data_IF_641926971006
#
_entry.id   IF_641926971006
#
_cell.length_a   1.000
_cell.length_b   1.000
_cell.length_c   1.000
_cell.angle_alpha   90.00
_cell.angle_beta   90.00
_cell.angle_gamma   90.00
#
_symmetry.space_group_name_H-M   'P 1'
#
loop_
_entity.id
_entity.type
_entity.pdbx_description
1 polymer ?
#
# COMPACT_ATOMS: atom_id res chain seq x y z
N UNK A 1 17.07 -4.47 0.04
CA UNK A 1 18.82 -3.82 0.22
C UNK A 1 18.94 -3.17 1.91
N UNK A 2 19.68 -3.58 2.55
CA UNK A 2 19.99 -2.78 4.20
C UNK A 2 20.47 -1.70 3.48
N UNK A 3 20.32 -0.65 4.23
CA UNK A 3 20.81 0.95 3.89
C UNK A 3 21.61 0.67 5.19
N UNK A 4 22.99 1.16 5.37
CA UNK A 4 24.03 1.22 6.59
C UNK A 4 23.67 3.12 6.55
N UNK A 5 23.91 3.59 7.84
CA UNK A 5 24.04 4.90 8.44
C UNK A 5 25.06 4.96 9.19
N UNK A 6 26.13 5.55 8.93
CA UNK A 6 27.49 5.40 10.24
C UNK A 6 27.28 6.93 10.64
N UNK A 7 26.53 7.34 11.60
CA UNK A 7 26.43 8.55 12.48
C UNK A 7 28.38 8.98 13.11
N UNK A 8 28.73 10.05 13.12
CA UNK A 8 29.85 10.95 13.14
C UNK A 8 29.25 11.68 14.42
N UNK A 9 30.68 11.57 15.46
CA UNK A 9 30.64 12.19 16.56
C UNK A 9 30.68 13.60 16.04
N UNK A 10 29.24 14.87 16.90
CA UNK A 10 29.60 15.77 16.83
C UNK A 10 31.08 16.56 16.61
N UNK A 11 31.78 15.97 17.39
CA UNK A 11 33.72 16.92 17.41
C UNK A 11 34.27 16.06 16.69
N UNK A 12 33.79 15.30 15.87
CA UNK A 12 34.44 14.80 14.77
C UNK A 12 35.22 15.29 13.23
N UNK A 13 36.12 15.25 13.38
CA UNK A 13 37.20 15.83 12.64
C UNK A 13 37.29 15.70 11.19
N UNK A 14 37.11 16.67 10.47
CA UNK A 14 37.33 16.59 8.70
C UNK A 14 38.00 15.38 7.84
N UNK A 15 39.06 15.14 8.93
CA UNK A 15 40.11 13.79 8.63
C UNK A 15 39.00 12.26 8.75
N UNK A 16 38.32 12.91 9.90
CA UNK A 16 37.80 11.62 10.07
C UNK A 16 36.82 11.33 9.71
N UNK A 17 36.18 11.84 9.08
CA UNK A 17 35.21 11.83 7.81
C UNK A 17 35.59 11.00 7.14
N UNK A 18 36.87 11.63 6.64
CA UNK A 18 37.50 11.50 4.82
C UNK A 18 37.53 10.18 5.26
N UNK A 19 38.05 9.67 6.42
CA UNK A 19 38.39 8.12 6.13
C UNK A 19 37.78 7.14 6.36
N UNK A 20 36.48 7.68 7.15
CA UNK A 20 35.60 6.77 6.79
C UNK A 20 34.64 6.65 5.44
N UNK A 21 34.94 7.98 4.56
CA UNK A 21 34.37 7.66 3.26
C UNK A 21 35.50 6.89 2.74
N UNK A 22 36.67 7.18 2.78
CA UNK A 22 37.80 6.08 1.93
C UNK A 22 37.71 4.91 2.28
N UNK A 23 37.42 4.42 3.55
CA UNK A 23 36.99 2.87 3.77
C UNK A 23 35.86 2.22 3.62
N UNK A 24 34.55 3.13 3.34
CA UNK A 24 33.37 2.61 2.61
C UNK A 24 33.66 2.49 1.06
N UNK A 25 34.63 3.59 0.67
CA UNK A 25 34.86 2.89 -0.65
C UNK A 25 36.17 1.85 -0.85
N UNK A 26 36.74 1.40 -0.12
CA UNK A 26 37.55 0.98 -0.02
C UNK A 26 37.12 -0.68 -0.15
N UNK A 27 35.24 -0.74 0.49
CA UNK A 27 34.97 -2.38 0.09
C UNK A 27 34.12 -2.56 -0.79
N UNK A 28 34.03 -1.31 -1.71
CA UNK A 28 33.38 -1.08 -2.74
C UNK A 28 31.74 -0.75 -2.58
N UNK A 29 31.57 0.16 -1.66
CA UNK A 29 30.39 0.86 -1.98
C UNK A 29 30.49 2.33 -1.84
N UNK A 30 29.57 2.95 -2.35
CA UNK A 30 29.30 4.78 -2.14
C UNK A 30 28.85 4.71 -0.94
N UNK A 31 29.37 6.25 -0.33
CA UNK A 31 29.44 6.87 0.75
C UNK A 31 28.44 8.55 0.30
N UNK A 32 27.28 8.31 1.05
CA UNK A 32 26.51 9.63 1.05
C UNK A 32 27.01 10.48 2.01
N UNK A 33 27.84 11.45 2.08
CA UNK A 33 27.57 12.32 3.24
C UNK A 33 26.35 14.04 3.33
N UNK A 34 25.93 13.26 4.87
CA UNK A 34 24.82 14.37 4.81
C UNK A 34 25.27 15.31 5.99
N UNK A 35 25.17 16.62 6.19
CA UNK A 35 25.32 17.16 7.08
C UNK A 35 23.90 17.83 7.73
N UNK A 36 23.64 17.44 8.97
CA UNK A 36 22.42 17.60 9.46
C UNK A 36 23.05 19.22 10.74
N UNK A 37 22.16 19.89 11.44
CA UNK A 37 22.22 20.88 12.24
C UNK A 37 23.42 20.55 13.12
N UNK A 38 23.08 19.23 14.19
CA UNK A 38 23.54 18.58 14.73
C UNK A 38 24.63 17.23 14.80
N UNK A 39 24.41 16.86 13.94
CA UNK A 39 25.58 15.32 13.24
C UNK A 39 25.48 15.36 11.96
N UNK A 40 27.12 15.04 11.46
CA UNK A 40 27.20 14.82 10.21
C UNK A 40 26.92 12.76 10.61
N UNK A 41 26.53 12.29 9.50
CA UNK A 41 26.09 11.11 9.02
C UNK A 41 26.70 10.48 7.77
N UNK A 42 26.92 9.56 7.19
CA UNK A 42 27.56 8.67 5.97
C UNK A 42 26.61 7.52 5.54
N UNK A 43 25.74 7.77 4.69
CA UNK A 43 25.03 6.83 4.15
C UNK A 43 25.76 6.02 3.13
N UNK A 44 25.83 4.57 3.56
CA UNK A 44 26.48 3.93 2.48
C UNK A 44 25.17 3.04 1.57
N UNK A 45 25.59 3.48 0.30
CA UNK A 45 24.49 2.83 -0.58
C UNK A 45 25.62 1.65 -1.62
N UNK A 46 24.59 1.29 -2.63
CA UNK A 46 25.29 0.16 -3.88
C UNK A 46 25.71 -1.30 -2.92
N UNK A 47 25.67 -1.42 -1.60
CA UNK A 47 25.58 -3.10 -1.28
C UNK A 47 24.45 -4.09 -1.96
N UNK A 48 24.99 -5.07 -2.31
CA UNK A 48 23.87 -6.09 -2.98
C UNK A 48 23.59 -7.21 -1.93
N UNK A 49 24.39 -6.98 -0.34
CA UNK A 49 24.20 -7.72 0.63
C UNK A 49 24.31 -6.93 2.15
N UNK A 50 23.82 -7.67 2.81
CA UNK A 50 24.24 -7.05 4.34
C UNK A 50 25.80 -6.54 4.97
N UNK A 51 25.69 -5.49 5.02
CA UNK A 51 26.87 -5.01 5.24
C UNK A 51 26.67 -4.73 6.81
N UNK A 52 28.31 -5.34 7.81
CA UNK A 52 28.60 -5.80 9.03
C UNK A 52 28.81 -4.46 9.67
N UNK A 53 28.01 -4.37 10.52
CA UNK A 53 28.74 -2.78 11.17
C UNK A 53 30.01 -2.60 11.81
N UNK A 54 30.16 -3.84 12.35
CA UNK A 54 31.49 -4.00 13.23
C UNK A 54 32.72 -3.62 11.96
N UNK A 55 32.86 -3.27 10.40
CA UNK A 55 33.57 -2.69 9.70
C UNK A 55 33.85 -1.24 10.32
N UNK A 56 33.16 -0.28 10.90
CA UNK A 56 32.95 1.02 10.77
C UNK A 56 32.83 1.64 12.28
N UNK A 57 32.32 0.52 13.14
CA UNK A 57 31.87 1.10 14.55
C UNK A 57 33.48 1.51 15.22
N UNK A 58 34.69 1.34 14.93
CA UNK A 58 35.82 1.28 15.57
C UNK A 58 36.82 2.26 15.08
N UNK A 59 36.21 2.67 14.01
CA UNK A 59 36.69 3.64 13.41
C UNK A 59 36.55 5.44 14.04
N UNK A 60 37.85 6.32 13.88
CA UNK A 60 37.81 7.14 14.81
C UNK A 60 37.04 8.02 14.44
N UNK A 61 36.06 9.05 14.99
CA UNK A 61 34.97 10.11 14.93
C UNK A 61 33.86 9.03 14.62
N UNK A 62 33.80 8.05 14.57
CA UNK A 62 32.41 7.04 14.46
C UNK A 62 31.79 7.16 15.93
N UNK A 63 30.43 7.72 16.18
CA UNK A 63 29.56 7.37 17.08
C UNK A 63 28.72 6.49 17.27
N UNK A 64 28.57 5.88 15.71
CA UNK A 64 27.72 4.69 16.22
C UNK A 64 27.40 4.32 14.48
N UNK A 65 27.14 3.23 14.24
CA UNK A 65 27.06 2.26 13.09
C UNK A 65 26.02 1.43 12.67
N UNK A 66 24.39 2.43 12.48
CA UNK A 66 23.15 1.50 12.22
C UNK A 66 23.02 1.44 11.50
N UNK A 67 22.50 -0.17 11.27
CA UNK A 67 21.75 -0.56 9.79
C UNK A 67 20.18 -0.59 9.88
N UNK A 68 19.60 0.14 8.90
CA UNK A 68 18.59 0.41 8.43
C UNK A 68 18.04 -0.80 7.63
N UNK A 69 17.85 -2.10 8.31
CA UNK A 69 16.84 -2.79 7.46
C UNK A 69 14.99 -2.28 7.49
N UNK A 70 15.00 -1.29 6.35
CA UNK A 70 13.56 -1.47 6.48
C UNK A 70 12.92 -2.68 5.87
N UNK A 71 11.73 -2.93 6.16
CA UNK A 71 11.42 -4.00 6.25
C UNK A 71 10.54 -4.35 5.09
N UNK A 72 10.25 -3.11 4.43
CA UNK A 72 9.73 -2.76 3.18
C UNK A 72 10.48 -2.93 1.94
N UNK A 73 10.19 -3.72 0.46
CA UNK A 73 11.42 -3.55 -0.38
C UNK A 73 10.49 -3.24 -1.74
N UNK A 74 9.49 -3.83 -1.83
CA UNK A 74 8.59 -3.60 -2.77
C UNK A 74 7.80 -1.73 -3.28
N UNK A 75 7.21 -2.11 -1.94
CA UNK A 75 6.70 -0.51 -1.22
C UNK A 75 7.41 0.89 -1.50
N UNK A 76 8.83 0.59 -1.70
CA UNK A 76 9.63 1.39 -1.28
C UNK A 76 9.68 2.47 -2.56
N UNK A 77 9.84 3.62 -2.94
CA UNK A 77 9.73 4.31 -4.06
C UNK A 77 11.25 4.42 -4.81
N UNK A 78 12.13 4.10 -4.10
CA UNK A 78 13.47 4.16 -4.40
C UNK A 78 13.92 5.05 -5.92
N UNK A 79 12.90 6.55 -5.71
CA UNK A 79 13.36 6.96 -6.75
C UNK A 79 13.03 6.99 -8.40
N UNK A 80 11.89 5.69 -7.93
CA UNK A 80 10.78 5.45 -9.20
C UNK A 80 10.06 6.90 -9.46
N UNK A 81 9.33 6.97 -10.81
CA UNK A 81 7.62 8.30 -10.36
C UNK A 81 7.05 7.60 -9.53
N UNK A 82 6.08 8.59 -9.87
CA UNK A 82 4.22 8.13 -9.25
C UNK A 82 4.06 7.22 -9.83
N UNK A 83 3.77 6.25 -8.98
CA UNK A 83 3.07 4.70 -9.67
C UNK A 83 1.74 5.42 -10.45
N UNK A 84 1.34 5.14 -11.19
CA UNK A 84 -0.14 5.14 -12.25
C UNK A 84 -0.67 3.34 -12.21
N UNK A 85 -2.01 3.22 -11.36
CA UNK A 85 -2.22 1.78 -11.44
C UNK A 85 -3.33 1.57 -12.74
N UNK A 86 -3.30 0.85 -13.44
CA UNK A 86 -4.11 0.33 -13.99
C UNK A 86 -5.26 -0.03 -13.75
N UNK A 87 -6.77 0.04 -13.89
CA UNK A 87 -7.96 -0.19 -13.26
C UNK A 87 -8.69 -0.18 -15.04
N UNK A 88 -9.20 -1.33 -15.52
CA UNK A 88 -10.08 -1.41 -16.71
C UNK A 88 -9.23 -0.42 -17.32
N UNK A 89 -10.84 0.46 -17.60
CA UNK A 89 -9.82 1.34 -19.12
C UNK A 89 -9.36 2.92 -18.98
N UNK A 90 -9.36 2.61 -17.27
CA UNK A 90 -9.24 3.85 -16.63
C UNK A 90 -7.46 3.45 -15.11
N UNK A 91 -7.23 4.71 -14.68
CA UNK A 91 -6.09 4.55 -14.25
C UNK A 91 -6.34 5.40 -12.60
N UNK A 92 -5.90 4.97 -11.46
CA UNK A 92 -5.51 5.60 -10.37
C UNK A 92 -3.89 6.00 -9.91
N UNK A 93 -3.83 7.22 -9.50
CA UNK A 93 -2.46 7.79 -9.60
C UNK A 93 -1.82 8.77 -10.84
N UNK A 94 -0.19 8.52 -10.89
CA UNK A 94 0.04 9.52 -11.93
C UNK A 94 -0.36 11.13 -11.58
N UNK A 95 -0.61 11.67 -10.86
CA UNK A 95 -1.27 13.13 -10.51
C UNK A 95 -2.51 13.78 -10.79
N UNK A 96 -3.53 13.05 -11.63
CA UNK A 96 -4.60 12.44 -11.58
C UNK A 96 -5.67 12.19 -10.11
N UNK A 97 -6.46 13.35 -10.00
CA UNK A 97 -7.68 13.08 -9.01
C UNK A 97 -8.56 11.55 -9.86
N UNK A 98 -8.52 10.52 -9.18
CA UNK A 98 -9.90 9.52 -9.11
C UNK A 98 -10.45 9.23 -8.40
N UNK A 99 -12.09 9.39 -8.54
CA UNK A 99 -13.32 9.69 -7.79
C UNK A 99 -13.69 8.23 -7.91
N UNK A 100 -14.06 7.39 -6.85
CA UNK A 100 -14.70 6.46 -6.95
C UNK A 100 -15.94 6.50 -5.96
N UNK A 101 -17.12 6.21 -6.46
CA UNK A 101 -18.24 6.60 -5.96
C UNK A 101 -18.99 5.51 -6.17
N UNK A 102 -20.42 5.13 -5.21
CA UNK A 102 -21.40 4.13 -5.77
C UNK A 102 -21.88 3.63 -3.96
N UNK A 103 -22.75 3.23 -3.99
CA UNK A 103 -23.51 2.68 -2.40
C UNK A 103 -22.54 1.70 -1.80
N UNK A 104 -23.08 1.49 -0.29
CA UNK A 104 -22.04 1.32 0.36
C UNK A 104 -22.45 -0.27 0.31
N UNK A 105 -23.51 -1.04 0.03
CA UNK A 105 -23.93 -2.08 -0.32
C UNK A 105 -25.02 -2.13 -1.44
N UNK A 106 -24.83 -3.05 -2.32
CA UNK A 106 -25.83 -3.61 -3.30
C UNK A 106 -26.78 -4.32 -2.72
N UNK A 107 -28.26 -3.27 -2.95
CA UNK A 107 -29.62 -4.34 -2.24
C UNK A 107 -30.20 -4.38 -3.36
N UNK A 108 -30.59 -3.86 -4.33
CA UNK A 108 -31.44 -4.28 -5.20
C UNK A 108 -31.13 -3.75 -6.73
N UNK A 109 -31.16 -4.02 -7.76
CA UNK A 109 -31.32 -3.71 -9.29
C UNK A 109 -31.76 -1.90 -9.35
N UNK A 110 -32.21 -1.56 -8.45
CA UNK A 110 -33.02 0.06 -9.09
C UNK A 110 -31.81 0.69 -8.19
N UNK A 111 -32.15 0.46 -6.98
CA UNK A 111 -30.66 1.27 -6.37
C UNK A 111 -29.00 1.46 -7.48
N UNK A 112 -28.97 0.36 -7.41
CA UNK A 112 -27.32 -0.11 -8.08
C UNK A 112 -27.56 0.39 -9.46
N UNK A 113 -28.71 0.71 -10.43
CA UNK A 113 -28.69 1.18 -11.77
C UNK A 113 -28.86 2.64 -11.95
N UNK A 114 -30.05 3.53 -10.74
CA UNK A 114 -29.68 4.28 -10.25
C UNK A 114 -28.76 5.51 -10.00
N UNK A 115 -27.81 4.58 -9.15
CA UNK A 115 -26.79 5.24 -8.48
C UNK A 115 -25.40 5.40 -9.36
N UNK A 116 -25.51 3.70 -10.46
CA UNK A 116 -24.15 4.08 -11.56
C UNK A 116 -24.64 5.02 -12.40
N UNK A 117 -25.97 5.65 -13.30
CA UNK A 117 -26.47 6.45 -13.94
C UNK A 117 -25.76 7.74 -13.15
N UNK A 118 -26.22 7.88 -12.00
CA UNK A 118 -25.81 9.37 -11.57
C UNK A 118 -24.31 9.77 -11.10
N UNK A 119 -23.59 8.42 -10.63
CA UNK A 119 -21.73 8.12 -10.84
C UNK A 119 -21.51 8.41 -12.26
N UNK A 120 -22.06 7.96 -13.16
CA UNK A 120 -21.33 8.22 -14.94
C UNK A 120 -21.62 9.71 -14.68
N UNK A 121 -23.25 10.26 -14.93
CA UNK A 121 -23.22 11.37 -14.92
C UNK A 121 -22.28 12.63 -14.55
N UNK A 122 -21.63 12.12 -13.62
CA UNK A 122 -20.88 13.25 -12.55
C UNK A 122 -19.27 13.28 -13.58
N UNK A 123 -19.34 12.32 -14.27
CA UNK A 123 -17.50 12.18 -15.16
C UNK A 123 -16.69 11.26 -13.66
N UNK A 124 -17.22 10.56 -13.14
CA UNK A 124 -16.72 9.88 -12.07
C UNK A 124 -16.22 8.39 -13.15
N UNK A 125 -15.06 7.98 -12.97
CA UNK A 125 -14.62 6.70 -14.05
C UNK A 125 -15.03 5.49 -13.39
N UNK A 126 -14.96 5.40 -11.82
CA UNK A 126 -14.77 4.15 -10.59
C UNK A 126 -16.39 4.27 -10.41
N UNK A 127 -16.85 2.82 -10.50
CA UNK A 127 -18.27 2.44 -9.76
C UNK A 127 -17.67 1.40 -8.35
N UNK A 128 -18.11 1.32 -7.07
CA UNK A 128 -17.73 1.17 -5.78
C UNK A 128 -19.32 0.49 -5.58
N UNK A 129 -19.32 -0.86 -5.11
CA UNK A 129 -20.42 -1.16 -4.62
C UNK A 129 -20.08 -2.34 -3.99
N UNK A 130 -20.91 -2.91 -3.08
CA UNK A 130 -20.18 -3.85 -1.75
C UNK A 130 -21.58 -5.31 -2.37
N UNK A 131 -21.26 -6.01 -3.42
CA UNK A 131 -21.39 -7.34 -3.32
C UNK A 131 -21.99 -8.46 -2.29
N UNK A 132 -20.83 -8.45 -1.46
CA UNK A 132 -20.36 -9.07 0.21
C UNK A 132 -20.11 -7.88 1.45
N UNK A 133 -20.80 -8.64 1.90
CA UNK A 133 -20.68 -7.36 3.26
C UNK A 133 -20.44 -8.35 4.36
N UNK A 134 -19.26 -7.36 4.91
CA UNK A 134 -18.31 -7.92 5.99
C UNK A 134 -19.39 -7.09 7.11
N UNK A 135 -20.51 -8.21 7.69
CA UNK A 135 -21.14 -7.66 8.97
C UNK A 135 -20.60 -8.30 10.49
N UNK A 136 -20.82 -7.18 10.95
CA UNK A 136 -20.54 -7.66 12.97
C UNK A 136 -21.45 -8.45 13.63
N UNK A 137 -22.87 -8.55 12.83
CA UNK A 137 -23.91 -9.10 13.33
C UNK A 137 -24.54 -10.40 11.97
N UNK A 138 -24.37 -11.32 12.47
CA UNK A 138 -24.99 -12.45 11.36
C UNK A 138 -26.20 -12.01 10.88
N UNK A 139 -26.89 -11.56 11.50
CA UNK A 139 -28.27 -11.67 11.22
C UNK A 139 -28.76 -10.21 10.04
N UNK A 140 -27.46 -9.59 9.89
CA UNK A 140 -27.11 -8.51 9.39
C UNK A 140 -27.53 -9.08 7.54
N UNK A 141 -27.87 -7.97 6.52
CA UNK A 141 -27.78 -7.94 5.19
C UNK A 141 -26.29 -8.67 4.81
N UNK A 142 -26.05 -9.58 4.15
CA UNK A 142 -24.87 -10.08 3.95
C UNK A 142 -24.36 -9.83 2.70
N UNK A 143 -25.04 -9.03 1.54
CA UNK A 143 -25.24 -8.89 0.60
C UNK A 143 -25.73 -10.17 -0.52
N UNK A 144 -26.03 -9.30 -2.02
CA UNK A 144 -26.47 -9.67 -2.89
C UNK A 144 -25.45 -11.30 -3.35
N UNK A 145 -24.21 -11.38 -3.40
CA UNK A 145 -23.08 -12.52 -3.40
C UNK A 145 -23.03 -11.90 -5.08
N UNK A 146 -22.71 -13.38 -5.62
CA UNK A 146 -22.94 -13.32 -7.14
C UNK A 146 -23.19 -12.42 -8.32
N UNK A 147 -24.14 -12.72 -7.46
CA UNK A 147 -26.04 -11.99 -8.57
C UNK A 147 -25.72 -10.38 -8.28
N UNK A 148 -25.20 -9.85 -6.99
CA UNK A 148 -24.62 -8.39 -7.15
C UNK A 148 -23.24 -8.09 -7.91
N UNK A 149 -22.53 -9.55 -7.94
CA UNK A 149 -21.30 -8.98 -8.97
C UNK A 149 -21.67 -8.96 -10.42
N UNK A 150 -22.39 -9.87 -10.81
CA UNK A 150 -23.47 -9.84 -12.48
C UNK A 150 -24.24 -8.28 -12.50
N UNK A 151 -24.72 -7.61 -11.64
CA UNK A 151 -25.08 -6.50 -11.75
C UNK A 151 -23.93 -5.23 -11.57
N UNK A 152 -22.92 -5.49 -11.30
CA UNK A 152 -21.75 -5.07 -11.65
C UNK A 152 -21.69 -5.33 -12.71
N UNK A 153 -21.03 -5.97 -13.28
CA UNK A 153 -20.52 -6.62 -14.93
C UNK A 153 -21.37 -5.61 -15.48
N UNK A 154 -22.60 -5.41 -15.34
CA UNK A 154 -23.95 -4.52 -16.59
C UNK A 154 -23.72 -3.18 -16.16
N UNK A 155 -23.28 -3.02 -15.07
CA UNK A 155 -22.79 -1.40 -15.05
C UNK A 155 -21.83 -1.32 -15.37
N UNK A 156 -20.93 -1.70 -15.93
CA UNK A 156 -19.64 -1.54 -16.73
C UNK A 156 -19.99 -1.69 -17.94
N UNK A 157 -20.91 -2.34 -18.34
CA UNK A 157 -21.24 -2.63 -19.85
C UNK A 157 -22.29 -1.60 -20.18
N UNK A 158 -22.80 -1.20 -18.90
CA UNK A 158 -23.99 0.09 -19.72
C UNK A 158 -23.86 1.30 -19.58
N UNK A 159 -22.67 1.71 -18.37
CA UNK A 159 -21.94 3.24 -18.44
C UNK A 159 -20.87 3.23 -18.47
N UNK A 160 -19.89 2.02 -18.90
CA UNK A 160 -18.26 2.28 -19.05
C UNK A 160 -17.89 2.89 -17.91
N UNK A 161 -18.06 2.21 -16.86
CA UNK A 161 -17.39 2.36 -15.22
C UNK A 161 -16.82 1.42 -14.51
N UNK A 162 -15.52 1.50 -14.22
CA UNK A 162 -14.51 0.59 -13.95
C UNK A 162 -15.13 0.11 -12.58
N UNK A 163 -15.22 -1.00 -12.49
CA UNK A 163 -15.39 -1.82 -11.02
C UNK A 163 -14.78 -2.10 -9.43
N UNK A 164 -14.79 -1.70 -8.71
CA UNK A 164 -14.59 -1.78 -7.40
C UNK A 164 -15.59 -2.89 -6.32
N UNK A 165 -14.94 -4.03 -6.02
CA UNK A 165 -16.12 -4.31 -4.95
C UNK A 165 -15.53 -5.11 -4.12
N UNK A 166 -15.75 -5.75 -2.99
CA UNK A 166 -14.90 -6.18 -1.59
C UNK A 166 -14.87 -7.85 -2.04
N UNK A 167 -14.10 -8.52 -1.66
CA UNK A 167 -13.91 -9.85 -1.62
C UNK A 167 -13.45 -9.76 -0.10
N UNK A 168 -14.24 -11.02 0.29
CA UNK A 168 -13.64 -11.68 1.77
C UNK A 168 -12.94 -12.61 2.16
N UNK A 169 -12.91 -13.68 1.93
CA UNK A 169 -12.13 -15.00 1.43
C UNK A 169 -11.93 -15.08 0.10
N UNK A 170 -10.81 -16.04 -0.23
CA UNK A 170 -10.43 -16.92 -1.15
C UNK A 170 -11.33 -16.87 -2.31
N UNK A 171 -12.33 -17.84 -2.25
CA UNK A 171 -13.66 -17.89 -2.92
C UNK A 171 -14.04 -16.96 -3.58
N UNK A 172 -14.10 -15.75 -2.36
CA UNK A 172 -14.56 -14.54 -2.46
C UNK A 172 -13.77 -13.41 -3.90
N UNK A 173 -12.54 -13.53 -3.70
CA UNK A 173 -11.32 -13.05 -4.69
C UNK A 173 -11.54 -13.55 -6.13
N UNK A 174 -11.38 -15.23 -6.09
CA UNK A 174 -11.75 -15.77 -7.39
C UNK A 174 -13.32 -15.21 -8.17
N UNK A 175 -14.22 -15.45 -7.52
CA UNK A 175 -15.53 -14.65 -7.80
C UNK A 175 -15.52 -12.66 -8.64
N UNK A 176 -15.02 -12.57 -7.86
CA UNK A 176 -15.05 -10.77 -7.81
C UNK A 176 -13.66 -10.37 -8.99
N UNK A 177 -12.72 -11.35 -9.02
CA UNK A 177 -12.12 -11.55 -10.42
C UNK A 177 -12.38 -11.86 -11.88
N UNK A 178 -13.43 -12.59 -11.80
CA UNK A 178 -13.87 -12.61 -13.00
C UNK A 178 -14.96 -11.44 -13.37
N UNK A 179 -15.76 -10.73 -12.64
CA UNK A 179 -16.79 -9.44 -12.79
C UNK A 179 -16.08 -8.18 -12.91
N UNK A 180 -14.93 -8.06 -11.67
CA UNK A 180 -14.85 -6.38 -11.27
C UNK A 180 -13.29 -6.40 -11.94
N UNK A 181 -12.97 -5.10 -12.44
CA UNK A 181 -11.80 -4.60 -12.51
C UNK A 181 -10.41 -4.19 -11.24
N UNK A 182 -11.01 -4.55 -10.23
CA UNK A 182 -10.49 -4.00 -8.63
C UNK A 182 -10.77 -4.82 -7.52
N UNK A 183 -9.88 -5.41 -6.82
CA UNK A 183 -10.23 -6.26 -5.95
C UNK A 183 -10.26 -5.19 -4.56
N UNK A 184 -10.88 -5.13 -3.92
CA UNK A 184 -11.10 -4.56 -2.48
C UNK A 184 -10.75 -5.71 -1.53
N UNK A 185 -9.68 -5.30 -1.16
CA UNK A 185 -9.33 -5.88 0.56
C UNK A 185 -9.65 -4.49 2.01
N UNK A 186 -11.11 -5.07 2.60
CA UNK A 186 -11.71 -4.24 3.56
C UNK A 186 -10.51 -4.10 5.15
N UNK A 187 -10.65 -3.09 5.82
CA UNK A 187 -10.04 -2.94 6.84
C UNK A 187 -9.66 -4.15 7.79
N UNK A 188 -10.91 -4.85 7.66
CA UNK A 188 -10.59 -5.95 8.86
C UNK A 188 -9.99 -7.44 8.35
N UNK A 189 -9.40 -7.83 6.86
CA UNK A 189 -8.66 -8.38 6.42
C UNK A 189 -7.35 -8.13 5.71
N UNK A 190 -7.04 -6.46 6.02
CA UNK A 190 -5.71 -6.17 6.16
C UNK A 190 -4.50 -7.11 6.44
N UNK A 191 -4.85 -7.84 7.32
CA UNK A 191 -3.73 -8.37 8.10
C UNK A 191 -4.28 -10.10 8.04
N UNK A 192 -4.94 -10.22 7.12
CA UNK A 192 -5.34 -11.90 6.52
C UNK A 192 -4.22 -12.20 5.57
N UNK A 193 -3.35 -12.19 6.07
CA UNK A 193 -2.23 -12.25 4.96
C UNK A 193 -2.17 -13.72 4.12
N UNK A 194 -2.76 -14.87 4.18
CA UNK A 194 -3.46 -15.81 3.11
C UNK A 194 -4.34 -15.35 1.64
N UNK A 195 -5.09 -14.23 2.37
CA UNK A 195 -6.15 -13.40 1.23
C UNK A 195 -5.40 -12.66 0.51
N UNK A 196 -4.65 -11.79 0.95
CA UNK A 196 -3.72 -11.15 0.58
C UNK A 196 -2.76 -11.79 -0.30
N UNK A 197 -2.02 -13.08 -0.32
CA UNK A 197 -1.45 -14.01 -1.26
C UNK A 197 -2.18 -14.26 -2.31
N UNK A 198 -3.52 -14.80 -2.22
CA UNK A 198 -4.40 -15.03 -3.24
C UNK A 198 -4.87 -13.94 -3.92
N UNK A 199 -4.90 -12.88 -3.27
CA UNK A 199 -5.63 -11.82 -4.15
C UNK A 199 -4.03 -11.43 -5.02
N UNK A 200 -3.35 -11.66 -4.75
CA UNK A 200 -1.79 -10.98 -5.46
C UNK A 200 -1.79 -11.92 -6.66
N UNK A 201 -1.74 -13.42 -6.29
CA UNK A 201 -1.89 -14.10 -7.06
C UNK A 201 -3.22 -14.02 -8.43
N UNK A 202 -3.91 -13.58 -8.35
CA UNK A 202 -5.45 -13.28 -9.33
C UNK A 202 -4.76 -12.11 -10.43
N UNK A 203 -3.83 -11.55 -10.11
CA UNK A 203 -3.19 -10.86 -11.14
C UNK A 203 -3.97 -9.46 -11.58
N UNK A 204 -5.26 -9.46 -10.39
CA UNK A 204 -6.07 -8.37 -10.60
C UNK A 204 -5.92 -7.25 -9.65
N UNK A 205 -5.96 -5.72 -10.21
CA UNK A 205 -5.44 -4.77 -9.57
C UNK A 205 -5.81 -4.57 -7.86
N UNK A 206 -5.52 -4.41 -6.80
CA UNK A 206 -6.02 -4.81 -5.46
C UNK A 206 -6.16 -3.21 -4.90
N UNK A 207 -7.32 -2.62 -4.13
CA UNK A 207 -7.36 -1.50 -3.25
C UNK A 207 -7.23 -2.11 -1.95
N UNK A 208 -6.19 -1.96 -1.10
CA UNK A 208 -6.22 -2.56 -0.08
C UNK A 208 -6.42 -1.25 1.59
N UNK A 209 -7.67 -1.79 2.26
CA UNK A 209 -7.98 -0.54 3.10
C UNK A 209 -6.99 -0.55 4.54
N UNK A 210 -6.45 0.18 5.30
CA UNK A 210 -5.65 0.49 6.51
C UNK A 210 -6.94 -0.17 7.47
N UNK A 211 -5.77 -1.42 8.38
CA UNK A 211 -6.34 -1.66 9.33
C UNK A 211 -6.91 -0.63 10.29
N UNK A 212 -8.21 -1.46 11.16
CA UNK A 212 -8.58 -0.12 12.23
C UNK A 212 -8.06 0.16 13.26
N UNK A 213 -6.45 -0.52 13.50
CA UNK A 213 -5.58 -0.07 14.17
C UNK A 213 -4.51 -0.12 13.89
N UNK A 214 -4.59 -0.44 12.68
CA UNK A 214 -2.72 -1.13 12.05
C UNK A 214 -2.22 0.81 11.67
N UNK A 215 -0.69 0.59 12.07
CA UNK A 215 0.34 1.50 11.45
C UNK A 215 0.37 1.98 9.99
N UNK A 216 0.75 2.92 9.62
CA UNK A 216 1.35 2.92 8.03
C UNK A 216 2.30 1.99 7.75
N UNK A 217 3.09 1.33 8.46
CA UNK A 217 4.24 0.19 8.31
C UNK A 217 3.62 -0.98 8.13
N UNK A 218 2.86 -1.08 8.91
CA UNK A 218 1.67 -2.57 9.05
C UNK A 218 0.74 -2.81 7.60
N UNK A 219 0.58 -1.24 6.76
CA UNK A 219 -0.51 -1.08 6.06
C UNK A 219 0.73 -1.25 4.72
N UNK A 220 2.18 -0.87 4.64
CA UNK A 220 3.02 -1.15 3.71
C UNK A 220 3.35 -2.46 3.59
N UNK A 221 3.86 -3.07 4.64
CA UNK A 221 3.91 -4.42 5.08
C UNK A 221 3.04 -5.45 4.60
N UNK A 222 1.42 -5.40 4.90
CA UNK A 222 0.28 -5.78 3.91
C UNK A 222 0.42 -5.60 2.33
N UNK A 223 1.14 -4.86 1.52
CA UNK A 223 0.52 -4.69 0.50
C UNK A 223 2.16 -5.55 0.05
N UNK A 224 2.94 -5.56 1.03
CA UNK A 224 4.21 -6.25 0.49
C UNK A 224 3.90 -7.93 -0.08
N UNK A 225 2.76 -8.21 1.34
CA UNK A 225 2.80 -10.04 0.41
C UNK A 225 2.07 -10.11 -0.47
N UNK A 226 0.65 -9.03 -0.81
CA UNK A 226 -0.02 -9.36 -2.52
C UNK A 226 1.44 -9.19 -3.74
N UNK A 227 1.88 -7.45 -3.68
CA UNK A 227 3.09 -7.58 -4.34
C UNK A 227 4.21 -8.70 -4.96
N UNK A 228 4.91 -9.40 -3.72
CA UNK A 228 5.79 -10.60 -3.63
C UNK A 228 4.96 -11.65 -4.40
N UNK A 229 3.95 -11.30 -4.40
CA UNK A 229 2.64 -13.13 -5.25
C UNK A 229 2.99 -12.71 -7.04
N UNK A 230 3.89 -11.04 -7.32
CA UNK A 230 3.83 -10.32 -8.50
C UNK A 230 3.14 -9.35 -8.96
N UNK A 231 1.89 -8.86 -8.27
CA UNK A 231 0.98 -8.39 -8.54
C UNK A 231 1.59 -6.47 -7.99
N UNK A 232 2.09 -6.18 -8.41
CA UNK A 232 2.59 -4.60 -8.10
C UNK A 232 1.53 -3.50 -8.35
N UNK A 233 0.12 -3.71 -8.98
CA UNK A 233 -1.32 -3.31 -9.21
C UNK A 233 -1.67 -2.95 -7.78
N UNK A 234 -1.27 -1.93 -6.95
CA UNK A 234 -1.44 -2.01 -5.14
C UNK A 234 -2.22 -0.31 -5.14
N UNK A 235 -3.02 -0.30 -4.59
CA UNK A 235 -3.56 1.40 -4.18
C UNK A 235 -3.95 0.75 -2.59
N UNK A 236 -3.50 1.99 -1.97
CA UNK A 236 -3.40 1.79 -0.23
C UNK A 236 -4.70 3.02 -0.24
N UNK A 237 -5.37 2.76 0.66
CA UNK A 237 -6.79 3.54 0.83
C UNK A 237 -6.48 3.53 1.99
N UNK A 238 -6.40 4.80 3.09
CA UNK A 238 -6.38 5.02 3.90
C UNK A 238 -7.99 5.47 4.54
N UNK A 239 -8.22 5.25 5.66
CA UNK A 239 -9.79 5.31 6.37
C UNK A 239 -9.88 5.73 7.70
N UNK A 240 -8.85 6.26 7.97
CA UNK A 240 -8.50 6.25 9.55
C UNK A 240 -8.81 5.35 10.70
N UNK A 241 -8.43 5.54 11.67
CA UNK A 241 -7.92 4.13 13.04
C UNK A 241 -9.26 4.33 13.95
N UNK A 242 -9.63 3.52 14.87
CA UNK A 242 -10.38 3.49 16.07
C UNK A 242 -9.51 3.84 17.06
N UNK A 243 -9.46 5.03 17.38
CA UNK A 243 -9.50 5.56 18.62
C UNK A 243 -9.91 5.51 19.79
N UNK A 244 -9.68 5.53 21.24
CA UNK A 244 -10.40 6.29 22.02
C UNK A 244 -11.60 7.41 22.64
N UNK A 245 -11.79 7.68 21.51
CA UNK A 245 -12.82 9.41 20.92
C UNK A 245 -14.35 8.66 20.91
N UNK A 246 -14.79 8.81 22.09
CA UNK A 246 -16.20 8.33 21.96
C UNK A 246 -17.59 9.31 20.64
N UNK A 247 -16.73 10.28 20.49
CA UNK A 247 -17.27 11.43 19.38
C UNK A 247 -17.06 11.18 18.70
N UNK A 248 -15.66 10.32 17.64
CA UNK A 248 -15.42 10.19 16.52
C UNK A 248 -15.25 8.34 16.05
N UNK A 249 -15.86 8.45 15.22
CA UNK A 249 -16.31 6.94 14.36
C UNK A 249 -14.61 6.36 14.11
N UNK A 250 -13.54 7.20 13.03
CA UNK A 250 -12.43 6.69 12.97
C UNK A 250 -11.55 8.41 13.06
N UNK A 251 -10.75 8.35 13.36
CA UNK A 251 -9.84 9.44 13.19
C UNK A 251 -8.34 9.17 12.15
N UNK A 252 -8.30 10.76 11.10
CA UNK A 252 -7.77 10.48 10.23
C UNK A 252 -6.11 10.68 10.71
N UNK A 253 -5.38 9.36 9.83
CA UNK A 253 -3.69 9.63 10.12
C UNK A 253 -2.75 11.08 9.03
#
# INVERSE_FOLDING_TARGET
RSFMLIVMRPDAKAEEIENVIKAVGALGYQANLMRGERHTSIGITGNKSSIDPGNFENLPGVADAIRITKPTRLTVRNGRDASRIPIGNSAIGGGELAIIAGPCALEDREQVFATAEAVAASGAKFFRGGAFKPRTSPYAFQGLGVDGLKMLAEVRERFGLNIITEAMDEVGIDAVAEYADCIQIGARNMQNFSLLKHAGRSGVPVLLKRGLSATLDELLLAAEYIMAEGNENVVLCERGIRTFAGHARNTLD
#
